data_IF_420519987160
#
_entry.id   IF_420519987160
#
_cell.length_a   1.000
_cell.length_b   1.000
_cell.length_c   1.000
_cell.angle_alpha   90.00
_cell.angle_beta   90.00
_cell.angle_gamma   90.00
#
_symmetry.space_group_name_H-M   'P 1'
#
loop_
_entity.id
_entity.type
_entity.pdbx_description
1 polymer ?
#
# COMPACT_ATOMS: atom_id res chain seq x y z
N UNK A 1 -0.76 -48.59 35.86
CA UNK A 1 -1.71 -49.70 36.02
C UNK A 1 -3.17 -48.81 35.89
N UNK A 2 -3.54 -48.00 36.00
CA UNK A 2 -5.04 -47.41 35.75
C UNK A 2 -6.02 -47.44 34.10
N UNK A 3 -4.87 -47.53 33.08
CA UNK A 3 -5.32 -47.39 31.77
C UNK A 3 -5.67 -49.11 31.32
N UNK A 4 -4.88 -50.35 32.05
CA UNK A 4 -5.23 -51.36 31.20
C UNK A 4 -6.46 -51.53 32.21
N UNK A 5 -6.92 -50.93 33.56
CA UNK A 5 -8.45 -51.78 33.94
C UNK A 5 -9.50 -50.87 33.38
N UNK A 6 -8.84 -49.18 32.50
CA UNK A 6 -9.62 -49.23 32.05
C UNK A 6 -10.49 -49.57 30.78
N UNK A 7 -9.27 -50.17 30.07
CA UNK A 7 -9.24 -50.92 28.79
C UNK A 7 -10.56 -52.26 29.25
N UNK A 8 -9.85 -52.96 30.53
CA UNK A 8 -10.55 -54.24 30.64
C UNK A 8 -12.57 -54.13 30.95
N UNK A 9 -12.71 -53.14 31.13
CA UNK A 9 -13.90 -52.54 31.29
C UNK A 9 -14.79 -51.78 30.58
N UNK A 10 -13.94 -50.97 30.08
CA UNK A 10 -14.80 -50.31 28.80
C UNK A 10 -15.21 -51.27 27.25
N UNK A 11 -14.12 -52.60 27.76
CA UNK A 11 -14.71 -53.57 26.58
C UNK A 11 -15.55 -54.75 26.90
N UNK A 12 -15.97 -54.91 27.88
CA UNK A 12 -17.32 -55.68 28.32
C UNK A 12 -18.24 -55.94 27.75
N UNK A 13 -18.51 -56.54 27.91
CA UNK A 13 -19.93 -56.97 27.06
C UNK A 13 -21.23 -56.36 27.47
N UNK A 14 -21.01 -55.90 28.74
CA UNK A 14 -21.99 -55.45 30.05
C UNK A 14 -22.00 -53.75 29.77
N UNK A 15 -21.33 -53.45 29.02
CA UNK A 15 -20.70 -52.04 28.71
C UNK A 15 -21.02 -51.58 27.14
N UNK A 16 -21.61 -51.98 26.73
CA UNK A 16 -22.36 -51.51 24.95
C UNK A 16 -23.58 -50.58 25.25
N UNK A 17 -23.55 -49.51 24.06
CA UNK A 17 -24.26 -48.32 24.36
C UNK A 17 -25.93 -48.89 24.45
N UNK A 18 -26.36 -50.05 23.68
CA UNK A 18 -27.96 -50.31 23.33
C UNK A 18 -28.09 -51.27 25.35
N UNK A 19 -27.46 -51.23 25.73
CA UNK A 19 -27.57 -52.11 27.27
C UNK A 19 -27.38 -51.00 28.12
N UNK A 20 -26.39 -49.87 28.12
CA UNK A 20 -26.14 -48.76 28.94
C UNK A 20 -27.12 -48.06 28.86
N UNK A 21 -28.25 -47.52 27.26
CA UNK A 21 -29.47 -47.09 27.32
C UNK A 21 -30.69 -47.93 28.00
N UNK A 22 -30.91 -49.01 27.97
CA UNK A 22 -31.72 -49.40 28.72
C UNK A 22 -31.54 -48.93 30.64
N UNK A 23 -30.67 -48.80 30.74
CA UNK A 23 -30.53 -48.50 32.44
C UNK A 23 -30.65 -47.17 32.64
N UNK A 24 -30.28 -45.65 31.34
CA UNK A 24 -30.51 -44.57 31.55
C UNK A 24 -29.89 -44.49 30.15
N UNK A 25 -31.02 -43.31 29.50
CA UNK A 25 -30.60 -42.49 28.54
C UNK A 25 -29.23 -41.29 28.37
N UNK A 26 -29.39 -40.76 29.82
CA UNK A 26 -28.14 -39.94 30.82
C UNK A 26 -27.04 -40.36 30.73
N UNK A 27 -26.75 -41.76 30.46
CA UNK A 27 -25.58 -42.70 30.66
C UNK A 27 -25.64 -43.02 29.20
N UNK A 28 -25.91 -42.97 28.50
CA UNK A 28 -25.85 -43.23 26.88
C UNK A 28 -25.12 -41.96 26.31
N UNK A 29 -25.70 -40.98 26.54
CA UNK A 29 -25.51 -39.76 25.99
C UNK A 29 -24.41 -39.29 26.46
N UNK A 30 -23.68 -39.20 27.90
CA UNK A 30 -22.48 -39.35 28.67
C UNK A 30 -21.55 -40.08 27.94
N UNK A 31 -21.87 -41.73 27.43
CA UNK A 31 -21.06 -42.44 26.50
C UNK A 31 -20.35 -41.67 24.91
N UNK A 32 -21.37 -41.65 24.23
CA UNK A 32 -21.15 -40.84 23.00
C UNK A 32 -20.65 -39.41 22.92
N UNK A 33 -20.70 -38.78 24.34
CA UNK A 33 -20.34 -37.17 24.53
C UNK A 33 -18.22 -37.45 24.75
N UNK A 34 -18.09 -38.42 25.56
CA UNK A 34 -16.85 -38.94 25.47
C UNK A 34 -15.97 -39.87 24.12
N UNK A 35 -16.60 -40.17 23.14
CA UNK A 35 -16.51 -40.05 21.75
C UNK A 35 -15.85 -39.14 21.32
N UNK A 36 -16.90 -38.19 20.73
CA UNK A 36 -16.74 -36.79 20.33
C UNK A 36 -15.79 -35.69 21.07
N UNK A 37 -15.56 -35.90 22.01
CA UNK A 37 -14.89 -35.13 22.79
C UNK A 37 -12.84 -35.41 22.74
N UNK A 38 -12.98 -36.90 21.91
CA UNK A 38 -11.67 -36.87 21.50
C UNK A 38 -11.25 -36.17 20.02
N UNK A 39 -12.40 -36.32 18.82
CA UNK A 39 -12.54 -35.93 18.37
C UNK A 39 -12.04 -34.01 17.92
N UNK A 40 -13.29 -33.65 18.72
CA UNK A 40 -12.98 -32.07 18.80
C UNK A 40 -11.71 -31.94 19.95
N UNK A 41 -11.21 -32.53 20.85
CA UNK A 41 -9.83 -32.00 21.58
C UNK A 41 -8.79 -31.98 19.85
N UNK A 42 -8.65 -33.28 18.98
CA UNK A 42 -8.03 -33.05 17.73
C UNK A 42 -8.35 -31.72 16.87
N UNK A 43 -9.16 -31.52 16.92
CA UNK A 43 -9.57 -30.66 16.22
C UNK A 43 -9.30 -29.25 16.92
N UNK A 44 -9.43 -28.98 18.32
CA UNK A 44 -8.88 -27.59 18.81
C UNK A 44 -7.29 -27.50 18.48
N UNK A 45 -6.57 -28.72 18.97
CA UNK A 45 -5.20 -28.80 18.24
C UNK A 45 -4.71 -28.28 17.24
N UNK A 46 -5.23 -29.05 16.56
CA UNK A 46 -5.44 -28.03 14.76
C UNK A 46 -5.65 -26.82 14.60
N UNK A 47 -7.05 -26.35 15.19
CA UNK A 47 -7.41 -25.18 14.96
C UNK A 47 -6.04 -24.67 15.75
N UNK A 48 -5.55 -24.95 17.06
CA UNK A 48 -4.35 -23.83 17.78
C UNK A 48 -3.07 -24.08 16.93
N UNK A 49 -2.69 -25.06 16.59
CA UNK A 49 -1.74 -24.48 15.64
C UNK A 49 -1.40 -23.45 14.66
N UNK A 50 -2.79 -24.04 13.72
CA UNK A 50 -3.49 -22.69 12.38
C UNK A 50 -3.33 -21.42 12.76
N UNK A 51 -3.97 -21.37 13.67
CA UNK A 51 -3.57 -19.89 14.83
C UNK A 51 -2.57 -18.87 14.81
N UNK A 52 -1.71 -20.24 15.95
CA UNK A 52 -0.29 -19.61 15.87
C UNK A 52 0.41 -19.30 14.58
N UNK A 53 0.08 -19.94 13.77
CA UNK A 53 0.84 -19.86 12.64
C UNK A 53 0.41 -18.52 12.04
N UNK A 54 -0.71 -18.35 11.80
CA UNK A 54 -1.49 -17.40 11.26
C UNK A 54 -1.20 -15.90 11.97
N UNK A 55 -1.16 -15.63 13.66
CA UNK A 55 -0.72 -15.02 13.90
C UNK A 55 1.07 -14.34 13.70
N UNK A 56 1.62 -15.25 13.86
CA UNK A 56 3.63 -15.01 13.34
C UNK A 56 3.15 -14.50 11.99
N UNK A 57 2.24 -14.74 10.69
CA UNK A 57 2.17 -14.15 9.52
C UNK A 57 1.52 -12.88 9.48
N UNK A 58 0.85 -12.71 10.16
CA UNK A 58 0.54 -10.99 10.36
C UNK A 58 1.23 -10.20 11.25
N UNK A 59 1.63 -10.94 12.03
CA UNK A 59 2.93 -9.90 12.70
C UNK A 59 4.07 -9.82 11.70
N UNK A 60 4.77 -10.87 11.29
CA UNK A 60 5.55 -9.99 10.05
C UNK A 60 5.25 -9.24 8.98
N UNK A 61 3.88 -9.75 8.42
CA UNK A 61 3.51 -8.86 7.66
C UNK A 61 3.22 -7.52 7.60
N UNK A 62 2.17 -7.08 9.11
CA UNK A 62 2.58 -5.85 9.75
C UNK A 62 3.90 -5.15 9.75
N UNK A 63 5.03 -5.98 10.69
CA UNK A 63 6.46 -5.30 10.12
C UNK A 63 6.72 -4.69 8.32
N UNK A 64 6.57 -5.76 8.03
CA UNK A 64 6.89 -5.48 6.32
C UNK A 64 5.82 -4.27 5.42
N UNK A 65 4.57 -4.15 6.17
CA UNK A 65 3.43 -3.12 5.38
C UNK A 65 4.02 -1.61 5.94
N UNK A 66 4.99 -1.88 7.83
CA UNK A 66 4.97 -0.38 8.03
C UNK A 66 6.85 -0.06 7.77
N UNK A 67 7.29 -1.12 7.20
CA UNK A 67 8.51 -0.68 6.00
C UNK A 67 8.04 0.13 4.85
N UNK A 68 7.53 -0.70 4.14
CA UNK A 68 6.99 -0.37 3.27
C UNK A 68 6.28 1.30 2.81
N UNK A 69 5.24 1.38 4.05
CA UNK A 69 5.00 2.59 4.27
C UNK A 69 6.03 4.14 4.56
N UNK A 70 7.11 3.26 5.70
CA UNK A 70 8.00 4.33 5.21
C UNK A 70 9.19 4.57 4.44
N UNK A 71 9.25 3.92 3.39
CA UNK A 71 10.00 3.69 2.31
C UNK A 71 9.39 4.60 1.35
N UNK A 72 7.78 4.50 0.86
CA UNK A 72 6.80 5.04 0.12
C UNK A 72 7.51 7.09 0.64
N UNK A 73 7.10 6.75 1.85
CA UNK A 73 6.62 7.65 2.21
C UNK A 73 8.31 8.83 1.83
N UNK A 74 9.26 8.31 2.17
CA UNK A 74 10.56 8.92 1.92
C UNK A 74 11.36 9.06 0.32
N UNK A 75 10.62 8.29 -0.93
CA UNK A 75 9.84 8.78 -2.12
C UNK A 75 9.58 9.80 -2.05
N UNK A 76 7.96 9.45 -1.78
CA UNK A 76 7.34 10.88 -2.11
C UNK A 76 8.19 12.38 -1.80
N UNK A 77 8.91 12.50 -0.86
CA UNK A 77 9.71 13.46 0.02
C UNK A 77 10.55 14.01 -1.38
N UNK A 78 11.04 13.01 -1.42
CA UNK A 78 12.32 13.07 -1.91
C UNK A 78 12.08 13.90 -4.08
N UNK A 79 11.03 12.67 -4.39
CA UNK A 79 10.13 13.47 -5.51
C UNK A 79 9.69 15.24 -5.58
N UNK A 80 9.36 15.30 -4.38
CA UNK A 80 8.63 16.44 -4.28
C UNK A 80 9.80 17.73 -3.97
N UNK A 81 10.84 17.71 -2.86
CA UNK A 81 12.06 18.10 -3.35
C UNK A 81 12.81 18.60 -4.59
N UNK A 82 12.70 17.55 -5.57
CA UNK A 82 13.32 17.60 -6.94
C UNK A 82 12.18 17.95 -7.50
N UNK A 83 11.08 18.35 -7.53
CA UNK A 83 10.03 18.81 -8.29
C UNK A 83 10.05 20.36 -8.00
N UNK A 84 10.00 21.13 -6.51
CA UNK A 84 10.56 22.10 -6.30
C UNK A 84 11.80 22.90 -6.39
N UNK A 85 12.84 21.82 -6.65
CA UNK A 85 14.11 22.59 -7.23
C UNK A 85 14.14 23.32 -8.38
N UNK A 86 13.54 22.27 -9.13
CA UNK A 86 13.60 22.10 -10.50
C UNK A 86 12.82 23.26 -11.03
N UNK A 87 11.48 23.72 -10.62
CA UNK A 87 10.23 24.68 -10.48
C UNK A 87 11.42 26.17 -10.49
N UNK A 88 12.33 26.20 -8.64
CA UNK A 88 12.82 27.09 -8.26
C UNK A 88 13.69 27.38 -9.13
N UNK A 89 14.65 26.70 -10.09
CA UNK A 89 15.54 26.99 -10.82
C UNK A 89 14.65 27.43 -12.27
N UNK A 90 13.80 27.01 -12.84
CA UNK A 90 12.98 28.16 -13.77
C UNK A 90 12.66 28.95 -13.65
N UNK A 91 12.31 29.72 -12.37
CA UNK A 91 11.29 30.71 -12.15
C UNK A 91 12.78 31.59 -12.00
N UNK A 92 13.57 31.66 -10.82
CA UNK A 92 15.21 32.20 -10.55
C UNK A 92 15.55 32.66 -12.48
N UNK A 93 15.70 31.57 -13.69
CA UNK A 93 15.82 32.26 -14.60
C UNK A 93 15.07 33.18 -15.23
N UNK A 94 13.64 32.57 -15.22
CA UNK A 94 12.83 33.87 -15.74
C UNK A 94 12.54 34.70 -15.42
N UNK A 95 12.64 35.21 -14.29
CA UNK A 95 13.10 36.61 -13.58
C UNK A 95 14.11 37.18 -13.86
N UNK A 96 15.57 36.19 -14.16
CA UNK A 96 16.84 37.15 -14.88
C UNK A 96 16.92 37.89 -16.13
N UNK A 97 15.93 36.44 -16.95
CA UNK A 97 15.42 37.02 -18.48
C UNK A 97 14.56 38.09 -18.69
N UNK A 98 13.42 38.06 -17.64
CA UNK A 98 12.56 39.12 -17.70
C UNK A 98 13.25 40.39 -17.26
N UNK A 99 14.19 40.83 -16.37
CA UNK A 99 14.59 41.92 -15.48
C UNK A 99 16.08 42.39 -16.97
N UNK A 100 16.65 41.89 -17.41
CA UNK A 100 17.27 41.49 -19.01
C UNK A 100 16.52 42.65 -19.55
N UNK A 101 15.44 41.78 -20.30
CA UNK A 101 14.18 42.40 -21.03
C UNK A 101 13.94 43.95 -20.62
N UNK A 102 13.60 43.82 -19.35
CA UNK A 102 12.95 45.44 -18.91
C UNK A 102 13.73 46.51 -19.43
N UNK A 103 15.17 46.43 -19.61
CA UNK A 103 16.18 47.65 -20.00
C UNK A 103 16.09 47.64 -21.31
N UNK A 104 15.49 46.46 -22.02
CA UNK A 104 15.82 46.88 -23.53
C UNK A 104 14.25 46.93 -24.47
N UNK A 105 13.22 46.16 -23.90
CA UNK A 105 11.73 46.78 -24.03
C UNK A 105 11.52 48.03 -24.33
N UNK A 106 11.48 49.22 -23.41
CA UNK A 106 11.16 50.51 -24.55
C UNK A 106 12.15 50.87 -25.75
N UNK A 107 13.02 50.48 -26.10
CA UNK A 107 14.04 50.45 -26.78
C UNK A 107 13.55 49.69 -28.24
N UNK A 108 13.05 48.49 -27.94
CA UNK A 108 12.50 47.23 -28.96
C UNK A 108 10.88 48.06 -29.09
N UNK A 109 9.83 48.39 -28.70
CA UNK A 109 9.01 49.25 -29.02
C UNK A 109 9.28 49.62 -29.63
N UNK A 110 10.02 51.26 -29.36
CA UNK A 110 9.99 52.13 -30.03
C UNK A 110 10.48 51.74 -31.22
N UNK A 111 11.15 51.11 -31.33
CA UNK A 111 11.74 50.27 -32.86
C UNK A 111 10.55 49.58 -33.70
N UNK A 112 9.89 48.71 -33.11
CA UNK A 112 8.61 48.09 -33.61
C UNK A 112 7.60 48.91 -33.67
N UNK A 113 7.25 50.61 -33.47
CA UNK A 113 6.11 51.15 -33.18
C UNK A 113 6.81 52.43 -34.52
N UNK A 114 8.06 52.02 -35.08
CA UNK A 114 8.53 53.16 -36.38
C UNK A 114 8.30 52.40 -37.29
N UNK A 115 8.67 51.21 -36.85
CA UNK A 115 9.10 49.76 -38.16
C UNK A 115 7.00 50.10 -38.75
N UNK A 116 6.27 49.83 -37.47
CA UNK A 116 4.69 50.02 -37.73
C UNK A 116 4.30 51.24 -38.64
N UNK A 117 4.46 52.22 -37.83
CA UNK A 117 4.10 53.21 -38.44
C UNK A 117 5.20 53.96 -40.09
N UNK A 118 6.23 53.81 -40.04
CA UNK A 118 6.84 54.61 -41.35
C UNK A 118 7.42 53.68 -42.73
N UNK A 119 7.46 52.43 -41.99
CA UNK A 119 8.15 51.48 -43.32
C UNK A 119 6.83 50.40 -43.66
N UNK A 120 5.92 50.93 -43.12
CA UNK A 120 4.55 49.93 -43.87
C UNK A 120 4.33 50.00 -45.46
N UNK A 121 4.56 51.01 -46.24
CA UNK A 121 4.44 51.51 -47.70
C UNK A 121 5.60 51.07 -48.21
N UNK A 122 6.88 51.01 -47.88
CA UNK A 122 7.69 50.44 -48.30
C UNK A 122 7.92 48.95 -48.76
N UNK A 123 9.43 48.40 -49.59
CA UNK A 123 9.36 46.84 -49.94
C UNK A 123 9.69 46.38 -49.15
N UNK A 124 9.79 44.75 -49.28
CA UNK A 124 10.53 44.01 -47.73
C UNK A 124 12.15 44.01 -48.12
N UNK A 125 12.31 44.20 -49.48
CA UNK A 125 14.12 44.66 -49.30
C UNK A 125 14.42 45.69 -48.64
N UNK A 126 13.92 46.78 -48.69
CA UNK A 126 14.15 48.21 -47.94
C UNK A 126 13.94 48.18 -46.67
N UNK A 127 13.27 47.64 -45.98
CA UNK A 127 13.12 46.84 -44.36
C UNK A 127 13.77 46.55 -44.35
N UNK A 128 14.44 45.32 -44.88
CA UNK A 128 15.40 44.53 -44.07
C UNK A 128 16.92 45.18 -44.52
N UNK A 129 17.24 45.82 -45.13
CA UNK A 129 18.69 46.60 -45.38
C UNK A 129 18.59 47.52 -44.15
N UNK A 130 17.77 48.39 -43.69
CA UNK A 130 17.39 49.23 -42.51
C UNK A 130 17.81 48.46 -41.38
N UNK A 131 17.35 47.14 -41.24
CA UNK A 131 17.69 46.38 -40.16
C UNK A 131 19.00 45.17 -39.61
N UNK A 132 19.81 45.85 -40.88
CA UNK A 132 21.20 44.82 -40.91
C UNK A 132 22.36 45.63 -40.76
N UNK A 133 22.25 46.92 -40.24
CA UNK A 133 22.93 48.29 -40.25
C UNK A 133 23.04 48.03 -38.34
#
# INVERSE_FOLDING_TARGET
MKVKLRATYINSPKFQPDIVENVSNAAKSLYSYSHVAKEVEFKRTKVKESMEKLELMQQALAKKKFELRGLKKGMLIQKLNMMHHVEYGRWTQTVKDLTASRSTLPGDALIATGYVTYLGPFTSEHRKQLSTQ
#
